data_IF_561359699309
#
_entry.id   IF_561359699309
#
_cell.length_a   1.000
_cell.length_b   1.000
_cell.length_c   1.000
_cell.angle_alpha   90.00
_cell.angle_beta   90.00
_cell.angle_gamma   90.00
#
_symmetry.space_group_name_H-M   'P 1'
#
loop_
_entity.id
_entity.type
_entity.pdbx_description
1 polymer ?
#
# COMPACT_ATOMS: atom_id res chain seq x y z
N UNK A 1 -12.09 3.38 -38.72
CA UNK A 1 -10.45 3.75 -39.44
C UNK A 1 -10.21 5.09 -38.20
N UNK A 2 -8.90 4.92 -38.17
CA UNK A 2 -7.73 6.25 -37.76
C UNK A 2 -7.39 7.29 -38.66
N UNK A 3 -8.12 8.04 -38.47
CA UNK A 3 -7.56 9.14 -39.36
C UNK A 3 -6.12 10.21 -39.04
N UNK A 4 -6.09 10.38 -37.66
CA UNK A 4 -4.99 11.00 -37.36
C UNK A 4 -4.91 10.51 -35.32
N UNK A 5 -3.03 10.26 -35.15
CA UNK A 5 -3.22 10.19 -33.87
C UNK A 5 -1.93 11.48 -33.18
N UNK A 6 -2.31 11.85 -31.66
CA UNK A 6 -1.11 12.58 -31.91
C UNK A 6 -0.73 12.18 -30.30
N UNK A 7 0.53 11.31 -30.09
CA UNK A 7 1.46 10.57 -29.07
C UNK A 7 1.55 11.43 -27.91
N UNK A 8 1.91 12.94 -27.79
CA UNK A 8 2.10 14.33 -27.04
C UNK A 8 0.75 14.12 -26.47
N UNK A 9 -0.29 14.19 -26.97
CA UNK A 9 -1.69 14.77 -26.09
C UNK A 9 -2.49 13.64 -26.00
N UNK A 10 -2.17 11.90 -26.46
CA UNK A 10 -2.98 11.47 -26.36
C UNK A 10 -4.16 11.78 -26.71
N UNK A 11 -4.62 11.48 -27.60
CA UNK A 11 -5.80 12.01 -28.53
C UNK A 11 -5.82 11.21 -30.13
N UNK A 12 -7.08 10.74 -30.70
CA UNK A 12 -6.85 10.15 -31.60
C UNK A 12 -8.35 10.08 -32.89
N UNK A 13 -7.49 10.87 -33.74
CA UNK A 13 -9.34 11.22 -34.55
C UNK A 13 -9.73 10.14 -35.03
N UNK A 14 -11.31 10.21 -34.93
CA UNK A 14 -11.48 8.74 -36.66
C UNK A 14 -12.27 9.62 -37.67
N UNK A 15 -12.26 8.52 -38.56
CA UNK A 15 -12.64 9.21 -40.22
C UNK A 15 -14.15 9.82 -40.05
N UNK A 16 -14.41 10.04 -39.31
CA UNK A 16 -15.85 10.59 -38.86
C UNK A 16 -15.81 11.58 -38.40
N UNK A 17 -14.90 12.41 -37.98
CA UNK A 17 -14.76 13.38 -36.78
C UNK A 17 -14.64 12.80 -35.37
N UNK A 18 -14.85 11.91 -34.82
CA UNK A 18 -14.78 11.49 -33.74
C UNK A 18 -13.82 11.48 -33.44
N UNK A 19 -13.39 12.52 -31.77
CA UNK A 19 -11.77 11.84 -31.16
C UNK A 19 -11.94 11.82 -29.95
N UNK A 20 -11.47 10.95 -29.01
CA UNK A 20 -10.42 9.85 -28.21
C UNK A 20 -9.61 10.85 -27.51
N UNK A 21 -10.21 10.80 -26.49
CA UNK A 21 -8.94 11.09 -25.64
C UNK A 21 -8.59 10.64 -24.41
N UNK A 22 -7.35 10.39 -24.08
CA UNK A 22 -6.93 9.38 -22.44
C UNK A 22 -6.30 10.70 -21.38
N UNK A 23 -7.20 10.54 -20.72
CA UNK A 23 -6.41 11.89 -19.52
C UNK A 23 -6.29 11.17 -18.24
N UNK A 24 -5.26 11.73 -17.73
CA UNK A 24 -5.47 11.14 -15.84
C UNK A 24 -6.26 12.04 -15.63
N UNK A 25 -6.95 11.65 -14.47
CA UNK A 25 -8.08 12.07 -13.60
C UNK A 25 -7.42 12.46 -12.13
N UNK A 26 -5.67 12.72 -11.89
CA UNK A 26 -5.05 13.27 -10.49
C UNK A 26 -5.16 14.66 -10.51
N UNK A 27 -5.76 15.64 -11.60
CA UNK A 27 -5.69 17.17 -11.51
C UNK A 27 -7.08 17.42 -12.25
N UNK A 28 -8.61 17.30 -11.57
CA UNK A 28 -9.61 17.39 -11.71
C UNK A 28 -10.40 18.35 -12.90
N UNK A 29 -9.16 19.89 -12.44
CA UNK A 29 -9.46 20.68 -13.73
C UNK A 29 -8.68 20.64 -15.12
N UNK A 30 -7.81 19.69 -15.03
CA UNK A 30 -7.16 19.21 -16.56
C UNK A 30 -8.46 18.71 -17.21
N UNK A 31 -9.39 18.25 -17.07
CA UNK A 31 -10.52 17.97 -17.73
C UNK A 31 -11.37 18.63 -18.29
N UNK A 32 -11.31 20.13 -17.50
CA UNK A 32 -11.94 21.19 -18.63
C UNK A 32 -12.29 21.33 -19.78
N UNK A 33 -13.55 22.08 -19.90
CA UNK A 33 -12.98 22.24 -21.69
C UNK A 33 -13.39 21.58 -23.01
N UNK A 34 -13.99 20.36 -22.42
CA UNK A 34 -14.10 19.38 -23.12
C UNK A 34 -15.68 19.01 -23.18
N UNK A 35 -16.30 19.03 -24.05
CA UNK A 35 -17.87 18.48 -24.23
C UNK A 35 -17.84 17.02 -24.89
N UNK A 36 -18.37 16.25 -23.90
CA UNK A 36 -18.59 14.52 -24.13
C UNK A 36 -19.47 14.06 -25.01
N UNK A 37 -19.63 13.26 -25.65
CA UNK A 37 -20.39 12.77 -25.95
C UNK A 37 -20.81 10.85 -25.01
N UNK A 38 -19.58 10.56 -24.91
CA UNK A 38 -19.33 9.00 -23.98
C UNK A 38 -17.92 10.10 -22.63
N UNK A 39 -17.98 9.01 -21.53
CA UNK A 39 -16.56 9.15 -21.13
C UNK A 39 -16.62 7.59 -20.39
N UNK A 40 -15.66 7.01 -20.44
CA UNK A 40 -15.32 5.75 -19.43
C UNK A 40 -14.35 6.34 -18.35
N UNK A 41 -14.80 6.06 -17.19
CA UNK A 41 -13.81 6.28 -16.26
C UNK A 41 -13.21 4.53 -15.52
N UNK A 42 -11.76 4.71 -15.75
CA UNK A 42 -10.83 3.54 -15.49
C UNK A 42 -10.33 3.14 -13.85
N UNK A 43 -10.42 2.01 -13.34
CA UNK A 43 -9.76 2.75 -12.27
C UNK A 43 -10.44 3.25 -11.04
N UNK A 44 -11.91 3.64 -11.10
CA UNK A 44 -12.55 4.41 -10.76
C UNK A 44 -13.06 4.58 -8.85
N UNK A 45 -12.41 3.48 -8.53
CA UNK A 45 -12.21 3.23 -6.72
C UNK A 45 -10.93 4.21 -6.45
N UNK A 46 -10.02 4.63 -7.55
CA UNK A 46 -8.81 5.48 -7.00
C UNK A 46 -9.17 7.08 -7.39
N UNK A 47 -10.38 7.26 -8.14
CA UNK A 47 -10.45 8.40 -8.51
C UNK A 47 -10.87 9.45 -7.55
N UNK A 48 -10.48 10.63 -7.55
CA UNK A 48 -11.25 11.11 -6.92
C UNK A 48 -12.87 11.84 -7.10
N UNK A 49 -13.49 11.62 -6.12
CA UNK A 49 -14.75 11.96 -6.87
C UNK A 49 -15.50 13.20 -7.49
N UNK A 50 -14.18 14.35 -7.17
CA UNK A 50 -14.48 15.92 -7.76
C UNK A 50 -14.51 15.96 -8.70
N UNK A 51 -13.67 14.69 -9.76
CA UNK A 51 -13.56 14.19 -11.13
C UNK A 51 -14.84 13.87 -11.89
N UNK A 52 -15.57 13.42 -11.06
CA UNK A 52 -16.64 12.97 -11.68
C UNK A 52 -17.83 13.99 -11.57
N UNK A 53 -18.10 14.72 -10.38
CA UNK A 53 -19.15 15.54 -9.89
C UNK A 53 -18.78 16.94 -10.16
N UNK A 54 -17.91 17.39 -10.36
CA UNK A 54 -17.79 18.60 -10.70
C UNK A 54 -17.09 19.02 -12.39
N UNK A 55 -16.58 18.11 -12.82
CA UNK A 55 -15.67 18.70 -14.22
C UNK A 55 -16.56 17.67 -15.48
N UNK A 56 -16.78 15.82 -15.55
CA UNK A 56 -17.19 15.04 -16.62
C UNK A 56 -18.98 15.02 -16.37
N UNK A 57 -19.37 14.87 -14.80
CA UNK A 57 -20.64 15.37 -15.53
C UNK A 57 -21.32 16.45 -16.39
N UNK A 58 -20.57 17.40 -16.23
CA UNK A 58 -20.85 19.10 -16.52
C UNK A 58 -20.66 18.73 -17.87
N UNK A 59 -19.48 18.18 -18.34
CA UNK A 59 -19.41 17.85 -19.77
C UNK A 59 -20.31 17.05 -20.60
N UNK A 60 -20.79 16.35 -19.73
CA UNK A 60 -21.80 15.38 -20.50
C UNK A 60 -23.01 15.93 -20.72
N UNK A 61 -23.25 16.99 -19.89
CA UNK A 61 -24.41 17.36 -19.92
C UNK A 61 -25.27 18.33 -21.06
N UNK A 62 -24.42 18.66 -21.58
CA UNK A 62 -24.76 19.76 -23.37
C UNK A 62 -25.16 18.78 -24.65
N UNK A 63 -24.54 17.03 -24.60
CA UNK A 63 -24.88 16.37 -25.23
C UNK A 63 -25.59 15.12 -24.77
N UNK A 64 -26.26 15.36 -23.55
CA UNK A 64 -27.16 14.21 -23.14
C UNK A 64 -26.04 13.02 -23.21
N UNK A 65 -24.82 12.83 -22.92
CA UNK A 65 -23.47 11.70 -23.06
C UNK A 65 -24.22 10.94 -21.62
N UNK A 66 -23.15 9.81 -21.96
CA UNK A 66 -23.25 8.90 -20.51
C UNK A 66 -22.00 8.33 -20.35
N UNK A 67 -21.86 7.63 -19.42
CA UNK A 67 -20.41 7.31 -18.82
C UNK A 67 -20.48 5.64 -18.01
N UNK A 68 -19.81 5.21 -18.28
CA UNK A 68 -19.39 3.79 -17.95
C UNK A 68 -17.94 3.99 -16.46
N UNK A 69 -18.23 3.14 -15.84
CA UNK A 69 -17.35 3.47 -14.59
C UNK A 69 -16.72 1.83 -14.27
N UNK A 70 -15.37 1.57 -14.65
CA UNK A 70 -14.88 0.50 -14.51
C UNK A 70 -14.01 0.49 -13.32
N UNK A 71 -13.55 -0.55 -12.65
CA UNK A 71 -12.68 -0.89 -11.40
C UNK A 71 -13.25 -2.08 -10.69
N UNK A 72 -11.57 -2.13 -10.06
CA UNK A 72 -11.76 -3.17 -9.06
C UNK A 72 -12.36 -2.26 -7.90
N UNK A 73 -13.50 -2.92 -6.71
CA UNK A 73 -13.84 -2.65 -5.74
C UNK A 73 -12.41 -2.26 -4.69
N UNK A 74 -12.77 -0.88 -4.08
CA UNK A 74 -11.86 -0.47 -2.79
C UNK A 74 -12.34 -0.05 -1.27
N UNK A 75 -13.24 -1.18 -0.90
CA UNK A 75 -14.28 -0.90 0.07
C UNK A 75 -15.47 -0.20 -0.19
N UNK A 76 -16.37 0.48 0.87
CA UNK A 76 -16.96 1.41 0.31
C UNK A 76 -17.40 2.87 0.72
N UNK A 77 -16.18 2.81 -0.75
CA UNK A 77 -16.06 4.29 -1.09
C UNK A 77 -17.45 4.69 -2.49
N UNK A 78 -17.23 5.82 -2.78
CA UNK A 78 -17.95 6.74 -3.80
C UNK A 78 -18.34 5.85 -4.72
N UNK A 79 -17.37 4.95 -5.25
CA UNK A 79 -17.66 3.80 -6.78
C UNK A 79 -18.82 2.56 -6.27
N UNK A 80 -18.45 2.41 -4.60
CA UNK A 80 -19.98 1.46 -4.21
C UNK A 80 -21.18 2.24 -4.22
N UNK A 81 -21.12 3.51 -3.82
CA UNK A 81 -22.41 4.35 -4.17
C UNK A 81 -23.13 4.37 -5.54
N UNK A 82 -22.29 4.89 -6.17
CA UNK A 82 -22.36 4.53 -7.95
C UNK A 82 -23.09 2.94 -8.09
N UNK A 83 -22.19 2.06 -7.81
CA UNK A 83 -22.59 0.78 -7.69
C UNK A 83 -24.11 0.28 -7.90
N UNK A 84 -24.45 1.03 -6.10
CA UNK A 84 -25.91 0.79 -5.47
C UNK A 84 -27.03 1.37 -6.44
N UNK A 85 -26.35 2.66 -7.06
CA UNK A 85 -27.39 3.33 -7.88
C UNK A 85 -28.03 2.65 -9.10
N UNK A 86 -27.58 1.42 -9.56
CA UNK A 86 -27.18 0.92 -10.60
C UNK A 86 -28.14 -0.75 -10.27
N UNK A 87 -28.07 -0.87 -9.03
CA UNK A 87 -29.32 -1.77 -8.32
C UNK A 87 -30.59 -1.45 -8.19
N UNK A 88 -30.49 -0.48 -8.29
CA UNK A 88 -32.33 0.03 -8.30
C UNK A 88 -33.05 -0.26 -9.44
N UNK A 89 -34.12 -1.10 -9.75
CA UNK A 89 -34.43 -1.33 -10.56
C UNK A 89 -35.81 0.12 -11.03
N UNK A 90 -36.07 0.85 -10.14
CA UNK A 90 -37.10 1.97 -10.28
C UNK A 90 -35.97 2.97 -11.35
N UNK A 91 -34.84 3.06 -11.31
CA UNK A 91 -33.97 4.18 -11.86
C UNK A 91 -33.39 3.40 -13.08
N UNK A 92 -33.99 3.75 -14.56
CA UNK A 92 -33.44 3.43 -15.70
C UNK A 92 -32.21 3.65 -16.20
N UNK A 93 -31.70 5.10 -15.35
CA UNK A 93 -30.56 6.01 -16.02
C UNK A 93 -29.32 5.30 -15.84
N UNK A 94 -29.62 4.34 -14.35
CA UNK A 94 -28.11 3.53 -13.96
C UNK A 94 -28.50 1.78 -14.05
N UNK A 95 -27.22 1.69 -14.17
CA UNK A 95 -27.43 -0.20 -14.53
C UNK A 95 -25.87 -0.79 -13.92
N UNK A 96 -25.73 -1.89 -12.94
CA UNK A 96 -24.71 -2.19 -12.15
C UNK A 96 -24.54 -3.65 -12.85
N UNK A 97 -23.18 -4.23 -13.24
CA UNK A 97 -22.86 -5.25 -13.68
C UNK A 97 -22.19 -5.79 -12.53
N UNK A 98 -21.77 -6.96 -12.09
CA UNK A 98 -20.49 -7.20 -10.97
C UNK A 98 -19.72 -8.69 -12.03
N UNK A 99 -18.59 -8.71 -11.82
CA UNK A 99 -18.01 -10.05 -12.88
C UNK A 99 -16.96 -10.12 -11.62
N UNK A 100 -16.15 -11.55 -11.77
CA UNK A 100 -15.20 -11.92 -11.27
C UNK A 100 -13.97 -12.66 -11.79
N UNK A 101 -13.24 -12.81 -11.61
CA UNK A 101 -12.24 -13.27 -12.03
C UNK A 101 -12.55 -15.00 -12.70
N UNK A 102 -13.52 -15.63 -12.17
CA UNK A 102 -13.60 -17.00 -12.53
C UNK A 102 -14.65 -16.79 -13.67
N UNK A 103 -15.27 -15.70 -13.75
CA UNK A 103 -16.08 -15.28 -15.15
C UNK A 103 -15.33 -14.86 -16.72
N UNK A 104 -14.22 -15.26 -16.00
CA UNK A 104 -13.31 -14.79 -17.42
C UNK A 104 -12.61 -16.19 -17.79
N UNK A 105 -13.54 -17.01 -18.96
CA UNK A 105 -13.24 -18.13 -19.51
C UNK A 105 -11.71 -18.33 -19.48
N UNK A 106 -11.12 -17.42 -19.97
CA UNK A 106 -9.74 -17.60 -20.96
C UNK A 106 -8.31 -17.83 -19.27
N UNK A 107 -8.83 -18.10 -18.27
CA UNK A 107 -7.97 -17.13 -17.13
C UNK A 107 -7.77 -19.10 -16.52
N UNK A 108 -7.59 -19.54 -16.17
CA UNK A 108 -6.87 -21.00 -15.48
C UNK A 108 -7.56 -21.20 -14.39
N UNK A 109 -8.62 -21.76 -13.84
CA UNK A 109 -8.67 -21.92 -12.88
C UNK A 109 -8.13 -22.31 -11.68
N UNK A 110 -6.67 -23.15 -12.02
CA UNK A 110 -5.46 -23.06 -10.74
C UNK A 110 -4.96 -22.08 -10.92
N UNK A 111 -4.80 -20.93 -11.28
CA UNK A 111 -4.17 -19.80 -10.85
C UNK A 111 -5.26 -19.30 -9.76
N UNK A 112 -6.81 -19.46 -9.90
CA UNK A 112 -7.64 -18.93 -9.15
C UNK A 112 -7.36 -19.73 -7.54
N UNK A 113 -7.21 -21.04 -7.65
CA UNK A 113 -7.09 -21.64 -6.79
C UNK A 113 -5.23 -21.63 -5.99
N UNK A 114 -4.34 -21.11 -6.70
CA UNK A 114 -3.36 -20.75 -6.85
C UNK A 114 -2.80 -19.36 -5.68
N UNK A 115 -3.81 -18.34 -6.01
CA UNK A 115 -4.34 -16.94 -5.30
C UNK A 115 -4.71 -16.86 -4.03
N UNK A 116 -6.10 -18.01 -3.89
CA UNK A 116 -6.63 -18.17 -3.15
C UNK A 116 -5.88 -18.69 -1.50
N UNK A 117 -4.78 -19.59 -2.37
CA UNK A 117 -4.02 -20.21 -1.00
C UNK A 117 -2.82 -19.54 -0.68
N UNK A 118 -2.17 -18.28 -1.58
CA UNK A 118 -1.35 -17.11 -1.22
C UNK A 118 -1.39 -15.44 -1.00
N UNK A 119 -2.88 -15.47 -1.54
CA UNK A 119 -3.12 -14.16 -0.62
C UNK A 119 -3.89 -13.97 0.44
N UNK A 120 -3.89 -13.42 1.01
CA UNK A 120 -5.38 -13.13 1.93
C UNK A 120 -6.62 -13.16 1.58
N UNK A 121 -7.74 -13.87 2.74
CA UNK A 121 -8.89 -13.74 2.48
C UNK A 121 -9.41 -12.59 1.77
N UNK A 122 -9.12 -11.48 2.62
CA UNK A 122 -9.67 -9.62 1.86
C UNK A 122 -8.92 -9.48 0.38
N UNK A 123 -7.30 -9.68 0.43
CA UNK A 123 -7.51 -9.57 -0.87
C UNK A 123 -7.92 -10.12 -1.90
N UNK A 124 -7.91 -11.57 -1.83
CA UNK A 124 -8.68 -12.26 -2.94
C UNK A 124 -10.24 -11.93 -2.77
N UNK A 125 -10.88 -11.79 -1.56
CA UNK A 125 -12.21 -11.30 -2.28
C UNK A 125 -12.21 -10.13 -2.96
N UNK A 126 -11.65 -9.24 -2.78
CA UNK A 126 -11.17 -7.60 -3.34
C UNK A 126 -10.94 -7.91 -4.99
N UNK A 127 -9.60 -8.48 -5.22
CA UNK A 127 -8.90 -8.60 -6.51
C UNK A 127 -9.54 -9.58 -7.25
N UNK A 128 -9.84 -10.71 -6.73
CA UNK A 128 -10.73 -12.36 -7.33
C UNK A 128 -11.74 -12.12 -7.61
N UNK A 129 -12.72 -11.85 -6.19
CA UNK A 129 -14.10 -11.35 -6.05
C UNK A 129 -14.78 -10.53 -6.56
N UNK A 130 -14.30 -9.32 -7.09
CA UNK A 130 -14.53 -7.67 -7.16
C UNK A 130 -15.30 -7.68 -5.87
N UNK A 131 -15.54 -8.01 -4.88
CA UNK A 131 -16.04 -7.45 -3.15
C UNK A 131 -15.68 -5.97 -3.15
N UNK A 132 -17.10 -5.55 -2.82
CA UNK A 132 -17.28 -4.00 -1.78
C UNK A 132 -16.83 -4.75 -0.42
N UNK A 133 -16.52 -5.89 -0.06
CA UNK A 133 -16.48 -6.33 1.38
C UNK A 133 -15.52 -4.99 2.24
N UNK A 134 -16.09 -4.06 3.45
CA UNK A 134 -15.07 -3.75 4.25
C UNK A 134 -14.58 -4.67 4.89
N UNK A 135 -13.12 -3.69 5.35
CA UNK A 135 -12.36 -4.45 6.12
C UNK A 135 -13.34 -3.78 7.54
N UNK A 136 -14.02 -5.13 7.94
CA UNK A 136 -14.68 -5.36 8.99
C UNK A 136 -13.90 -5.19 10.35
N UNK A 137 -14.64 -5.71 11.65
CA UNK A 137 -13.70 -5.77 12.83
C UNK A 137 -12.93 -7.06 13.25
N UNK A 138 -13.11 -8.09 11.88
CA UNK A 138 -12.20 -8.90 11.55
C UNK A 138 -11.38 -9.05 10.59
N UNK A 139 -10.44 -8.22 10.43
CA UNK A 139 -9.02 -7.98 9.26
C UNK A 139 -8.06 -8.94 10.14
N UNK A 140 -7.89 -8.78 11.39
CA UNK A 140 -7.00 -9.31 12.04
C UNK A 140 -7.45 -10.02 13.57
N UNK A 141 -6.97 -11.71 13.15
CA UNK A 141 -8.10 -12.01 14.24
C UNK A 141 -6.67 -13.00 15.30
N UNK A 142 -7.17 -12.74 16.32
CA UNK A 142 -6.21 -13.15 17.68
C UNK A 142 -5.62 -14.51 17.40
N UNK A 143 -6.51 -15.44 17.02
CA UNK A 143 -6.35 -17.01 16.52
C UNK A 143 -5.22 -17.04 15.17
N UNK A 144 -5.05 -16.11 14.81
CA UNK A 144 -3.53 -15.64 13.61
C UNK A 144 -2.28 -15.73 14.21
N UNK A 145 -2.55 -15.13 15.41
CA UNK A 145 -1.30 -14.96 16.28
C UNK A 145 -0.38 -16.19 16.53
N UNK A 146 1.04 -15.90 16.11
CA UNK A 146 1.65 -17.77 16.76
C UNK A 146 2.91 -16.61 17.38
N UNK A 147 3.51 -17.57 18.57
CA UNK A 147 4.25 -17.16 19.25
C UNK A 147 5.83 -18.14 19.09
N UNK A 148 6.96 -17.99 19.25
CA UNK A 148 7.73 -19.03 18.84
C UNK A 148 9.42 -18.43 19.33
N UNK A 149 10.21 -19.06 18.89
CA UNK A 149 11.85 -18.79 18.80
C UNK A 149 12.27 -18.29 18.23
N UNK A 150 13.55 -17.78 18.24
CA UNK A 150 13.90 -16.84 16.99
C UNK A 150 14.79 -18.00 16.20
N UNK A 151 14.63 -18.13 14.65
CA UNK A 151 15.01 -18.93 13.75
C UNK A 151 16.47 -19.11 13.65
N UNK A 152 17.21 -19.92 13.57
CA UNK A 152 18.51 -20.09 13.72
C UNK A 152 19.38 -19.02 11.99
N UNK A 153 18.58 -19.21 10.96
CA UNK A 153 18.95 -18.70 9.92
C UNK A 153 17.44 -17.59 9.65
N UNK A 154 18.33 -16.26 8.56
CA UNK A 154 17.53 -15.07 8.48
C UNK A 154 18.80 -13.96 8.62
N UNK A 155 18.13 -12.94 8.26
CA UNK A 155 18.70 -11.48 7.81
C UNK A 155 17.36 -10.22 8.75
N UNK A 156 18.54 -9.07 9.58
CA UNK A 156 17.64 -8.36 10.08
C UNK A 156 17.43 -7.31 9.89
N UNK A 157 15.98 -6.80 9.51
CA UNK A 157 15.44 -5.21 9.21
C UNK A 157 15.06 -4.54 10.17
N UNK A 158 15.41 -3.86 10.24
CA UNK A 158 14.43 -2.45 11.07
C UNK A 158 13.71 -1.29 10.20
N UNK A 159 12.64 -0.82 11.03
CA UNK A 159 11.94 0.09 9.95
C UNK A 159 11.40 0.73 11.40
N UNK A 160 11.11 2.00 11.03
CA UNK A 160 11.32 3.46 11.91
C UNK A 160 10.09 3.99 11.27
N UNK A 161 9.00 4.17 11.86
CA UNK A 161 8.02 5.05 12.04
C UNK A 161 7.94 5.84 12.81
N UNK A 162 8.15 7.20 12.51
CA UNK A 162 8.32 8.72 13.31
C UNK A 162 7.26 9.30 13.39
N UNK A 163 6.98 9.93 14.91
CA UNK A 163 5.55 10.58 15.26
C UNK A 163 6.40 11.88 15.59
N UNK A 164 5.54 12.56 15.48
CA UNK A 164 5.41 14.33 15.47
C UNK A 164 6.13 14.70 16.79
N UNK A 165 7.53 15.21 17.04
CA UNK A 165 8.30 15.77 18.01
C UNK A 165 7.65 16.39 19.08
N UNK A 166 8.04 16.55 20.29
CA UNK A 166 6.71 17.44 21.18
C UNK A 166 7.05 19.13 20.95
N UNK A 167 7.97 19.33 20.47
CA UNK A 167 8.79 20.76 19.94
C UNK A 167 7.84 20.77 19.23
N UNK A 168 7.08 20.43 17.92
CA UNK A 168 6.89 20.82 16.97
C UNK A 168 4.94 20.92 17.16
N UNK A 169 4.74 20.15 17.96
CA UNK A 169 3.54 20.08 18.68
C UNK A 169 3.07 21.46 19.64
N UNK A 170 3.75 22.28 20.02
CA UNK A 170 3.73 23.49 20.95
C UNK A 170 3.23 24.83 20.13
N UNK A 171 3.46 24.83 19.07
CA UNK A 171 3.26 25.24 18.05
C UNK A 171 1.71 25.81 17.89
N UNK A 172 0.92 24.71 17.56
CA UNK A 172 -0.10 24.46 17.26
C UNK A 172 -1.22 24.39 18.72
N UNK A 173 -1.07 25.39 19.29
CA UNK A 173 -1.81 24.66 20.93
C UNK A 173 -3.77 25.24 20.20
N UNK A 174 -4.21 24.02 19.72
CA UNK A 174 -5.44 24.00 20.16
C UNK A 174 -6.29 22.82 19.58
N UNK A 175 -5.42 21.36 19.78
CA UNK A 175 -6.09 20.00 19.23
C UNK A 175 -5.60 19.29 20.43
N UNK A 176 -6.04 18.73 21.62
CA UNK A 176 -6.02 17.50 22.59
C UNK A 176 -6.08 16.13 21.72
N UNK A 177 -5.55 16.35 20.46
CA UNK A 177 -5.25 14.81 19.62
C UNK A 177 -4.23 14.25 20.71
N UNK A 178 -4.63 13.10 21.22
CA UNK A 178 -3.51 11.56 21.25
C UNK A 178 -2.20 11.85 20.52
N UNK A 179 -1.19 12.51 20.93
CA UNK A 179 0.15 12.50 19.97
C UNK A 179 0.57 10.71 20.08
N UNK A 180 0.57 10.96 18.58
CA UNK A 180 1.47 9.72 18.55
C UNK A 180 2.61 8.82 18.73
N UNK A 181 2.90 7.63 18.62
CA UNK A 181 4.02 7.43 19.27
C UNK A 181 4.94 7.24 18.33
N UNK A 182 6.40 7.34 17.99
CA UNK A 182 7.55 6.77 17.40
C UNK A 182 7.64 5.28 17.78
N UNK A 183 7.55 4.30 16.82
CA UNK A 183 7.88 2.59 17.11
C UNK A 183 9.03 2.35 15.68
N UNK A 184 9.86 1.49 16.53
CA UNK A 184 10.74 0.96 16.09
C UNK A 184 10.29 -0.94 15.92
N UNK A 185 10.36 -1.39 14.63
CA UNK A 185 10.13 -2.73 14.71
C UNK A 185 11.43 -3.48 14.49
N UNK A 186 12.00 -4.45 14.69
CA UNK A 186 13.21 -5.20 14.73
C UNK A 186 12.10 -6.78 14.74
N UNK A 187 12.36 -7.09 12.75
CA UNK A 187 12.41 -8.12 12.10
C UNK A 187 13.46 -9.23 11.86
N UNK A 188 13.35 -10.69 11.76
CA UNK A 188 14.23 -11.26 11.09
C UNK A 188 13.48 -12.10 10.43
N UNK A 189 13.94 -12.01 8.85
CA UNK A 189 13.23 -12.61 7.65
C UNK A 189 14.21 -13.82 7.61
N UNK A 190 13.49 -14.86 7.43
CA UNK A 190 14.33 -16.30 6.67
C UNK A 190 13.88 -16.42 5.70
N UNK A 191 14.89 -16.88 4.93
CA UNK A 191 15.08 -17.45 3.42
C UNK A 191 13.70 -17.79 2.83
N UNK A 192 12.77 -18.35 3.42
CA UNK A 192 11.61 -18.81 2.60
C UNK A 192 10.30 -17.77 3.04
N UNK A 193 10.75 -16.79 3.50
CA UNK A 193 10.12 -15.58 3.89
C UNK A 193 9.13 -15.60 4.87
N UNK A 194 9.51 -16.15 5.82
CA UNK A 194 8.70 -16.05 7.70
C UNK A 194 9.44 -14.94 8.07
N UNK A 195 8.93 -14.24 8.53
CA UNK A 195 9.25 -12.84 9.55
C UNK A 195 8.86 -13.31 11.01
N UNK A 196 9.64 -13.36 11.76
CA UNK A 196 10.32 -13.56 12.77
C UNK A 196 10.43 -11.85 13.94
N UNK A 197 9.28 -11.62 14.30
CA UNK A 197 9.01 -10.11 14.71
C UNK A 197 9.87 -10.57 16.72
N UNK A 198 11.05 -9.94 16.57
CA UNK A 198 11.99 -9.67 17.47
C UNK A 198 11.27 -9.05 18.73
N UNK A 199 11.02 -7.92 17.89
CA UNK A 199 10.34 -6.55 19.13
C UNK A 199 9.92 -5.98 18.40
N UNK A 200 8.72 -4.81 19.21
CA UNK A 200 8.54 -3.10 18.63
C UNK A 200 8.55 -2.55 19.73
N UNK A 201 9.90 -1.75 19.99
CA UNK A 201 10.26 -0.63 20.73
C UNK A 201 8.95 0.53 20.57
N UNK A 202 8.35 1.31 20.99
CA UNK A 202 7.55 2.48 21.51
C UNK A 202 7.56 3.22 22.32
N UNK A 203 7.28 4.75 22.15
CA UNK A 203 7.01 5.66 22.79
C UNK A 203 7.50 6.68 22.23
N UNK A 204 7.42 7.81 23.18
CA UNK A 204 7.39 9.52 22.94
C UNK A 204 8.95 9.73 23.32
N UNK A 205 9.75 10.12 22.22
CA UNK A 205 11.13 10.18 22.13
C UNK A 205 11.37 11.48 21.65
N UNK A 206 12.26 12.11 22.07
CA UNK A 206 12.99 13.51 21.18
C UNK A 206 14.09 12.48 20.49
N UNK A 207 14.36 13.30 18.89
CA UNK A 207 15.20 13.61 18.34
C UNK A 207 16.50 12.63 18.83
N UNK A 208 17.14 12.73 19.94
CA UNK A 208 18.69 12.18 20.23
C UNK A 208 18.52 10.78 20.54
N UNK A 209 17.22 11.34 22.22
CA UNK A 209 16.78 9.63 22.22
C UNK A 209 16.48 8.82 21.03
N UNK A 210 15.38 8.77 20.30
CA UNK A 210 14.91 7.98 18.79
C UNK A 210 16.56 7.56 17.87
N UNK A 211 17.58 8.76 17.61
CA UNK A 211 18.74 8.45 17.53
C UNK A 211 19.48 7.44 18.33
N UNK A 212 19.46 7.60 18.96
CA UNK A 212 20.14 6.75 20.12
C UNK A 212 19.48 4.96 20.00
N UNK A 213 18.04 5.15 20.40
CA UNK A 213 17.65 3.97 20.23
C UNK A 213 17.74 2.90 18.72
N UNK A 214 17.50 3.79 17.74
CA UNK A 214 17.98 3.49 16.15
C UNK A 214 19.31 2.50 16.02
N UNK A 215 20.48 3.53 16.60
CA UNK A 215 21.55 2.81 16.70
C UNK A 215 21.85 1.61 17.29
N UNK A 216 21.28 1.77 19.11
CA UNK A 216 21.11 0.51 19.32
C UNK A 216 20.89 -0.59 18.78
N UNK A 217 19.62 -0.56 18.28
CA UNK A 217 18.91 -1.62 17.32
C UNK A 217 20.55 -2.13 16.05
N UNK A 218 20.74 -1.18 15.59
CA UNK A 218 21.63 -1.60 14.26
C UNK A 218 23.31 -1.98 15.44
N UNK A 219 23.15 -1.63 16.21
CA UNK A 219 24.40 -2.44 17.22
C UNK A 219 24.36 -3.79 17.49
N UNK A 220 22.49 -4.00 18.18
CA UNK A 220 22.36 -5.65 18.45
C UNK A 220 22.44 -6.31 17.97
N UNK A 221 21.85 -6.05 16.57
CA UNK A 221 21.07 -7.12 15.38
C UNK A 221 21.61 -7.16 14.25
N UNK A 222 22.51 -6.12 13.79
CA UNK A 222 22.76 -5.97 12.71
C UNK A 222 22.13 -6.13 11.55
N UNK A 223 21.62 -5.42 11.46
CA UNK A 223 20.84 -5.48 10.13
C UNK A 223 20.73 -5.25 8.87
N UNK A 224 20.56 -5.61 8.04
CA UNK A 224 21.00 -5.48 6.71
C UNK A 224 20.69 -4.62 5.87
N UNK A 225 19.35 -3.79 6.36
CA UNK A 225 19.16 -2.46 6.54
C UNK A 225 18.41 -1.61 7.48
N UNK A 226 18.02 -0.34 7.64
CA UNK A 226 17.27 0.68 8.40
C UNK A 226 16.30 1.25 7.31
N UNK A 227 15.28 0.96 7.65
CA UNK A 227 13.96 1.91 6.71
C UNK A 227 13.50 2.87 7.81
N UNK A 228 13.60 4.41 7.64
CA UNK A 228 12.80 5.32 8.31
C UNK A 228 11.96 6.03 7.75
N UNK A 229 11.09 6.25 7.45
CA UNK A 229 9.91 7.08 7.13
C UNK A 229 9.93 7.90 6.71
N UNK A 230 9.85 8.41 5.05
CA UNK A 230 10.40 9.83 4.82
C UNK A 230 9.50 11.08 4.94
N UNK A 231 10.12 12.07 5.65
CA UNK A 231 9.73 13.37 5.79
C UNK A 231 10.87 14.40 6.35
N UNK A 232 9.92 15.38 6.89
CA UNK A 232 10.98 16.23 7.63
C UNK A 232 11.53 15.85 9.25
N UNK A 233 10.69 14.54 9.85
CA UNK A 233 11.44 13.65 11.56
C UNK A 233 12.26 13.03 10.86
N UNK A 234 12.64 12.45 9.22
CA UNK A 234 13.52 11.64 8.79
C UNK A 234 14.74 13.14 9.59
N UNK A 235 14.67 13.91 8.48
CA UNK A 235 15.51 14.83 8.55
C UNK A 235 16.27 15.58 9.75
N UNK A 236 15.08 15.68 10.64
CA UNK A 236 15.71 16.24 12.10
C UNK A 236 16.95 14.64 12.67
N UNK A 237 16.51 13.62 12.37
CA UNK A 237 17.18 12.50 13.09
C UNK A 237 18.33 11.92 12.60
N UNK A 238 18.69 12.06 11.24
CA UNK A 238 19.64 11.42 10.12
C UNK A 238 20.81 12.23 10.91
N UNK A 239 21.20 13.84 10.72
CA UNK A 239 22.23 14.29 11.35
C UNK A 239 23.12 13.54 12.97
N UNK A 240 21.91 13.35 13.90
CA UNK A 240 22.38 12.93 14.85
C UNK A 240 22.62 11.37 14.98
N UNK A 241 21.74 10.62 14.04
CA UNK A 241 21.72 8.66 13.64
C UNK A 241 23.33 8.94 13.14
N UNK A 242 23.69 9.63 11.71
CA UNK A 242 25.32 9.76 11.19
C UNK A 242 25.96 10.21 12.62
N UNK A 243 26.07 10.85 13.24
CA UNK A 243 26.93 11.33 14.38
C UNK A 243 27.46 10.00 15.13
N UNK A 244 26.18 9.64 15.45
CA UNK A 244 26.03 8.03 16.54
C UNK A 244 26.97 7.09 15.60
N UNK A 245 26.50 6.72 14.72
CA UNK A 245 27.32 5.65 14.20
C UNK A 245 28.61 6.58 13.83
N UNK A 246 29.28 7.21 13.77
CA UNK A 246 30.28 7.26 13.28
C UNK A 246 31.33 6.98 14.51
N UNK A 247 30.69 8.02 15.79
CA UNK A 247 31.77 7.70 17.20
C UNK A 247 31.28 6.19 17.51
N UNK A 248 30.23 5.73 17.32
CA UNK A 248 30.04 3.75 17.96
C UNK A 248 31.02 2.99 16.56
N UNK A 249 31.62 3.53 15.59
CA UNK A 249 31.94 2.80 14.21
C UNK A 249 30.67 1.53 14.34
N UNK A 250 29.42 1.93 14.08
CA UNK A 250 28.41 1.11 13.50
C UNK A 250 27.47 1.56 12.40
N UNK A 251 27.71 0.79 11.39
CA UNK A 251 26.98 1.11 10.17
C UNK A 251 25.85 0.52 9.79
N UNK A 252 24.67 0.70 9.19
CA UNK A 252 23.67 -0.17 8.13
C UNK A 252 23.62 0.62 7.16
N UNK A 253 22.93 0.23 6.04
CA UNK A 253 21.69 0.70 5.10
C UNK A 253 20.74 1.15 5.47
N UNK A 254 20.55 2.74 5.11
CA UNK A 254 19.39 3.32 5.63
C UNK A 254 18.61 3.78 4.67
N UNK A 255 17.66 3.04 4.75
CA UNK A 255 16.32 3.37 3.54
C UNK A 255 15.13 4.50 3.44
N UNK A 256 15.00 5.16 2.56
CA UNK A 256 14.27 5.82 2.69
C UNK A 256 12.40 5.36 2.57
N UNK A 257 11.24 5.13 3.72
CA UNK A 257 10.15 4.16 3.32
C UNK A 257 9.27 5.19 2.96
N UNK A 258 8.25 4.63 2.15
CA UNK A 258 7.30 6.00 1.72
C UNK A 258 5.85 5.52 2.06
N UNK A 259 4.94 6.26 2.17
CA UNK A 259 3.49 5.75 1.85
C UNK A 259 3.07 4.99 0.83
N UNK A 260 3.41 5.53 -0.53
CA UNK A 260 3.37 5.05 -2.12
C UNK A 260 1.82 5.88 -2.16
N UNK A 261 1.21 5.80 -3.36
CA UNK A 261 0.09 6.37 -3.37
C UNK A 261 -1.36 5.64 -2.66
N UNK A 262 -1.13 4.97 -1.85
CA UNK A 262 -2.00 3.94 -1.15
C UNK A 262 -2.72 4.48 0.51
N UNK A 263 -3.75 4.48 0.52
CA UNK A 263 -4.03 4.81 2.23
C UNK A 263 -3.25 4.31 2.92
N UNK A 264 -2.88 4.19 4.48
CA UNK A 264 -2.25 3.84 5.49
C UNK A 264 -2.74 2.21 6.02
N UNK A 265 -4.08 2.67 6.16
CA UNK A 265 -4.79 1.35 6.22
C UNK A 265 -4.73 0.42 5.62
N UNK A 266 -4.81 0.40 4.08
CA UNK A 266 -5.01 -0.26 2.89
C UNK A 266 -3.24 -0.89 3.15
N UNK A 267 -2.22 -0.63 3.47
CA UNK A 267 -0.82 -0.40 3.13
C UNK A 267 -0.83 -1.55 4.50
N UNK A 268 -1.05 -1.32 5.40
CA UNK A 268 -1.09 -2.26 7.04
C UNK A 268 -1.66 -3.67 6.21
N UNK A 269 -2.85 -3.47 5.90
CA UNK A 269 -4.00 -4.44 5.40
C UNK A 269 -3.25 -5.83 4.54
N UNK A 270 -2.43 -5.03 3.26
CA UNK A 270 -2.08 -5.75 2.33
C UNK A 270 -0.68 -6.60 2.75
N UNK A 271 0.32 -5.72 4.03
CA UNK A 271 1.52 -5.88 4.08
C UNK A 271 1.34 -7.14 5.07
N UNK A 272 0.19 -7.12 6.36
CA UNK A 272 0.46 -7.87 7.81
C UNK A 272 -0.95 -9.15 7.67
N UNK A 273 -1.92 -8.98 6.29
CA UNK A 273 -3.14 -9.73 7.02
C UNK A 273 -3.00 -11.36 6.48
N UNK A 274 -2.02 -11.37 4.99
CA UNK A 274 -2.12 -12.46 4.51
C UNK A 274 -0.90 -13.29 5.28
N UNK A 275 -0.22 -12.54 6.08
CA UNK A 275 1.32 -13.14 6.65
C UNK A 275 0.76 -13.72 8.32
N UNK A 276 -0.13 -13.13 8.66
CA UNK A 276 -1.01 -13.51 9.88
C UNK A 276 -1.70 -14.52 9.39
N UNK A 277 -2.46 -14.93 8.69
CA UNK A 277 -3.39 -15.48 8.27
C UNK A 277 -3.06 -17.01 7.94
N UNK A 278 -1.57 -16.95 7.08
CA UNK A 278 -0.93 -17.90 6.79
C UNK A 278 -0.06 -18.21 7.59
N UNK A 279 0.12 -17.74 9.08
CA UNK A 279 1.37 -18.38 10.05
C UNK A 279 2.60 -17.95 9.22
N UNK A 280 2.92 -16.62 8.11
CA UNK A 280 4.10 -16.57 7.86
C UNK A 280 4.92 -15.36 8.88
N UNK A 281 3.82 -14.70 9.57
CA UNK A 281 4.66 -14.05 11.08
C UNK A 281 4.34 -14.62 12.23
N UNK A 282 5.69 -14.82 12.97
CA UNK A 282 5.52 -14.96 14.41
C UNK A 282 6.36 -14.14 15.51
N UNK A 283 5.48 -13.97 16.32
CA UNK A 283 6.22 -12.75 17.65
C UNK A 283 7.19 -13.76 18.53
N UNK A 284 8.09 -13.42 19.00
CA UNK A 284 8.80 -13.86 20.47
C UNK A 284 8.06 -13.95 21.40
N UNK A 285 8.33 -15.12 21.69
CA UNK A 285 7.52 -15.60 22.59
C UNK A 285 8.04 -15.51 24.24
N UNK A 286 8.97 -14.77 24.38
CA UNK A 286 9.86 -13.89 25.09
C UNK A 286 9.78 -12.66 25.55
N UNK A 287 8.73 -11.70 24.87
CA UNK A 287 8.21 -10.51 24.98
C UNK A 287 6.86 -10.19 25.07
N UNK A 288 6.03 -9.48 25.59
CA UNK A 288 5.05 -8.58 25.63
C UNK A 288 4.49 -7.89 24.67
N UNK A 289 3.69 -8.50 24.24
CA UNK A 289 2.95 -8.18 22.86
C UNK A 289 1.78 -7.44 23.09
N UNK A 290 1.14 -7.21 24.24
CA UNK A 290 -0.47 -6.79 24.98
C UNK A 290 -1.09 -5.49 23.99
N UNK A 291 0.23 -4.73 24.03
CA UNK A 291 0.25 -3.21 23.16
C UNK A 291 -0.25 -3.53 21.92
N UNK A 292 0.53 -4.12 21.35
CA UNK A 292 1.10 -4.53 19.61
C UNK A 292 -0.33 -5.36 19.39
N UNK A 293 -1.02 -6.19 20.06
CA UNK A 293 -2.28 -7.22 19.68
C UNK A 293 -3.17 -6.42 20.06
N UNK A 294 -3.22 -5.30 20.74
CA UNK A 294 -4.53 -4.41 21.39
C UNK A 294 -4.53 -3.93 19.90
N UNK A 295 -3.74 -3.02 19.37
CA UNK A 295 -3.68 -1.96 18.35
C UNK A 295 -3.86 -2.94 16.85
N UNK A 296 -3.59 -4.48 16.61
CA UNK A 296 -3.48 -4.99 15.11
C UNK A 296 -5.05 -5.55 15.48
N UNK A 297 -5.37 -6.14 16.60
CA UNK A 297 -7.09 -6.49 16.87
C UNK A 297 -8.25 -5.45 16.62
N UNK A 298 -7.77 -4.26 17.17
CA UNK A 298 -8.76 -3.21 16.75
C UNK A 298 -8.93 -2.20 15.48
N UNK A 299 -7.77 -2.16 14.67
CA UNK A 299 -7.63 -2.26 13.66
C UNK A 299 -8.37 -2.24 12.74
N UNK A 300 -8.98 -1.61 11.82
CA UNK A 300 -8.37 0.34 11.71
C UNK A 300 -9.79 1.02 12.44
N UNK A 301 -9.95 0.96 13.65
CA UNK A 301 -11.09 1.25 14.67
C UNK A 301 -10.92 2.87 15.05
N UNK A 302 -11.52 3.83 14.60
CA UNK A 302 -11.81 5.36 14.49
C UNK A 302 -11.20 5.65 15.87
N UNK A 303 -10.05 6.48 16.37
CA UNK A 303 -9.20 6.77 17.68
C UNK A 303 -8.34 5.38 18.11
N UNK A 304 -7.77 4.54 18.10
CA UNK A 304 -7.45 3.42 17.99
C UNK A 304 -5.89 3.77 17.41
N UNK A 305 -4.74 3.84 18.36
CA UNK A 305 -3.13 3.91 17.61
C UNK A 305 -3.06 2.30 17.14
N UNK A 306 -2.40 3.10 15.69
CA UNK A 306 -1.51 2.08 14.69
C UNK A 306 -0.60 2.01 14.69
N UNK A 307 0.41 2.57 15.33
CA UNK A 307 1.76 3.09 15.26
C UNK A 307 2.82 1.92 15.20
N UNK A 308 2.51 0.57 16.00
CA UNK A 308 2.98 -0.55 15.90
C UNK A 308 2.79 -1.42 14.59
N UNK A 309 1.47 -1.55 14.35
CA UNK A 309 1.77 -2.25 13.20
C UNK A 309 1.79 -1.79 12.32
N UNK A 310 2.03 -0.40 11.92
CA UNK A 310 2.19 0.51 10.80
C UNK A 310 3.65 0.25 10.12
N UNK A 311 4.42 0.49 11.67
CA UNK A 311 6.08 0.07 11.82
C UNK A 311 6.09 -0.73 11.62
N UNK A 312 5.49 -2.17 11.86
CA UNK A 312 5.70 -3.45 11.50
C UNK A 312 5.63 -3.87 10.02
N UNK A 313 3.93 -2.86 8.94
CA UNK A 313 4.08 -2.98 7.72
C UNK A 313 5.10 -2.78 6.72
N UNK A 314 6.34 -1.82 7.53
CA UNK A 314 7.28 -1.01 6.75
C UNK A 314 8.50 -2.40 6.62
N UNK A 315 8.54 -3.37 6.99
CA UNK A 315 8.99 -4.49 6.59
C UNK A 315 8.86 -5.00 5.44
N UNK A 316 7.94 -5.14 4.88
CA UNK A 316 7.48 -5.96 3.51
C UNK A 316 8.34 -4.96 2.39
N UNK A 317 8.83 -3.28 2.58
CA UNK A 317 9.39 -2.86 1.65
C UNK A 317 10.94 -2.98 1.71
N UNK A 318 11.53 -3.28 3.21
CA UNK A 318 12.51 -3.46 3.19
C UNK A 318 13.22 -5.43 2.65
N UNK A 319 12.09 -6.11 3.25
CA UNK A 319 12.48 -7.30 2.55
C UNK A 319 12.62 -7.71 1.09
N UNK A 320 11.44 -7.35 0.59
CA UNK A 320 11.52 -7.07 -0.82
C UNK A 320 12.88 -7.03 -1.24
N UNK A 321 13.45 -5.73 -1.09
CA UNK A 321 14.69 -5.21 -1.47
C UNK A 321 15.93 -6.74 -1.43
N UNK A 322 16.02 -6.92 -0.52
CA UNK A 322 17.19 -8.20 -0.67
C UNK A 322 16.87 -9.12 -1.31
N UNK A 323 15.89 -10.14 -1.93
CA UNK A 323 15.44 -11.03 -3.05
C UNK A 323 15.99 -10.74 -3.99
N UNK A 324 16.04 -9.79 -4.73
CA UNK A 324 16.39 -8.94 -5.73
C UNK A 324 18.01 -9.16 -6.08
N UNK A 325 19.50 -9.07 -4.83
CA UNK A 325 20.23 -8.80 -5.11
C UNK A 325 20.97 -10.37 -5.42
N UNK A 326 20.57 -11.95 -5.61
CA UNK A 326 20.91 -12.33 -6.23
C UNK A 326 21.63 -12.08 -7.61
N UNK A 327 22.67 -11.76 -7.86
CA UNK A 327 23.22 -11.66 -9.09
C UNK A 327 23.01 -13.00 -9.93
N UNK A 328 22.18 -13.59 -10.65
CA UNK A 328 22.50 -14.85 -11.49
C UNK A 328 23.57 -14.25 -12.38
N UNK A 329 24.83 -14.78 -12.13
CA UNK A 329 26.33 -14.61 -13.17
C UNK A 329 25.73 -15.63 -13.93
N UNK A 330 24.73 -16.53 -14.38
CA UNK A 330 24.90 -17.49 -15.80
C UNK A 330 23.86 -16.76 -16.97
N UNK A 331 23.34 -15.25 -16.52
CA UNK A 331 22.69 -14.78 -17.90
C UNK A 331 23.38 -13.74 -18.27
N UNK A 332 24.18 -14.22 -19.41
CA UNK A 332 25.10 -13.85 -20.35
C UNK A 332 23.78 -13.38 -21.17
N UNK A 333 23.67 -12.38 -21.67
CA UNK A 333 22.68 -11.83 -22.69
C UNK A 333 23.13 -11.87 -24.10
N UNK A 334 22.59 -12.61 -24.71
CA UNK A 334 23.25 -12.76 -25.91
C UNK A 334 22.47 -12.07 -26.87
N UNK A 335 22.63 -11.49 -27.75
CA UNK A 335 21.94 -10.50 -29.10
C UNK A 335 21.41 -11.34 -29.94
N UNK A 336 19.80 -11.04 -29.61
CA UNK A 336 18.78 -12.03 -30.16
C UNK A 336 19.01 -11.66 -32.10
N UNK A 337 20.15 -12.81 -33.27
CA UNK A 337 20.76 -11.89 -34.68
C UNK A 337 19.21 -12.08 -35.27
N UNK A 338 19.02 -10.46 -35.46
CA UNK A 338 18.12 -10.08 -36.04
C UNK A 338 17.68 -10.75 -37.71
N UNK A 339 18.85 -11.55 -37.86
CA UNK A 339 18.71 -12.28 -39.38
C UNK A 339 18.60 -13.76 -39.64
N UNK A 340 18.86 -14.47 -38.38
CA UNK A 340 18.73 -15.74 -38.22
C UNK A 340 17.44 -16.59 -37.31
N UNK A 341 16.82 -15.48 -36.49
CA UNK A 341 16.01 -15.52 -35.54
C UNK A 341 15.76 -16.78 -34.74
N UNK A 342 17.12 -17.31 -34.36
CA UNK A 342 17.53 -17.88 -33.44
C UNK A 342 18.30 -17.46 -32.07
#
# INVERSE_FOLDING_TARGET
MIQSSHVNNLDITMINGARIYVRGADRPDTLRGVSLTYAVLDEVADIKPAAWEQVIRASLSDKKGAAMFIGTPKGRNWFFDLWNLGQDEQDSDWKSWHFTTADNPLIDPNEIESAKKTLSSFSFKQEYMASFSNAGSDIFKEEWLKYGEAPEHGSYFVAVDLAGFEEVAKQAANVKKRLDESAIAVVKVTDDGQWFVEEIEHGRWDIRETSAKILMKMRDYKPISVGIERGALKNAVLPYLSDLMRKNNVYSHIIDLTHGNRKKADRIIWSLQGRFEHGRIVLNSKKDWSDFVDQLIMFPAQGVHDDLPDALSYIDQLAVTSYFEEENEDYVWKPMDLISGV
#
